data_IF_273698322166
#
_entry.id   IF_273698322166
#
_cell.length_a   1.000
_cell.length_b   1.000
_cell.length_c   1.000
_cell.angle_alpha   90.00
_cell.angle_beta   90.00
_cell.angle_gamma   90.00
#
_symmetry.space_group_name_H-M   'P 1'
#
loop_
_entity.id
_entity.type
_entity.pdbx_description
1 polymer ?
#
# COMPACT_ATOMS: atom_id res chain seq x y z
N UNK A 1 22.52 19.32 4.31
CA UNK A 1 22.81 18.10 3.94
C UNK A 1 24.40 18.30 2.82
N UNK A 2 24.93 17.34 3.08
CA UNK A 2 26.43 17.07 2.71
C UNK A 2 25.89 16.49 1.53
N UNK A 3 26.90 15.95 0.41
CA UNK A 3 26.45 15.58 -0.92
C UNK A 3 26.62 13.87 -0.14
N UNK A 4 27.16 13.59 0.54
CA UNK A 4 27.77 11.78 0.80
C UNK A 4 26.27 12.08 1.22
N UNK A 5 25.68 11.99 1.93
CA UNK A 5 24.35 12.16 2.78
C UNK A 5 23.19 12.31 1.58
N UNK A 6 22.78 13.18 0.89
CA UNK A 6 22.25 13.33 -0.26
C UNK A 6 22.15 12.14 -1.20
N UNK A 7 23.85 11.92 -1.45
CA UNK A 7 24.24 10.10 -2.21
C UNK A 7 23.07 9.07 -1.77
N UNK A 8 23.41 9.09 -0.02
CA UNK A 8 22.47 7.91 1.08
C UNK A 8 21.17 7.71 0.62
N UNK A 9 20.69 8.97 0.37
CA UNK A 9 19.02 9.20 0.69
C UNK A 9 18.49 8.93 -0.82
N UNK A 10 19.35 9.10 -1.59
CA UNK A 10 19.32 8.40 -3.24
C UNK A 10 19.03 7.34 -3.24
N UNK A 11 19.99 6.58 -2.45
CA UNK A 11 20.33 4.97 -2.94
C UNK A 11 18.87 4.73 -2.19
N UNK A 12 18.83 5.00 -1.18
CA UNK A 12 17.68 4.64 -0.17
C UNK A 12 16.23 4.30 -0.97
N UNK A 13 15.85 5.53 -1.78
CA UNK A 13 15.01 5.56 -2.76
C UNK A 13 14.51 4.18 -3.93
N UNK A 14 16.06 4.52 -4.65
CA UNK A 14 16.42 3.47 -5.49
C UNK A 14 15.67 2.05 -4.90
N UNK A 15 16.85 1.92 -3.84
CA UNK A 15 16.41 0.53 -3.32
C UNK A 15 14.62 0.37 -3.12
N UNK A 16 14.09 1.26 -2.55
CA UNK A 16 13.20 0.98 -2.25
C UNK A 16 11.64 1.02 -3.94
N UNK A 17 12.38 1.67 -4.40
CA UNK A 17 11.80 1.75 -5.75
C UNK A 17 11.92 0.40 -6.46
N UNK A 18 13.36 -0.44 -6.17
CA UNK A 18 13.50 -1.67 -6.79
C UNK A 18 12.58 -2.73 -5.92
N UNK A 19 12.70 -2.56 -4.99
CA UNK A 19 12.07 -3.71 -3.89
C UNK A 19 10.16 -3.59 -4.25
N UNK A 20 10.26 -2.05 -4.38
CA UNK A 20 8.55 -2.34 -4.75
C UNK A 20 7.49 -2.80 -5.82
N UNK A 21 8.62 -2.50 -7.10
CA UNK A 21 8.78 -3.10 -8.28
C UNK A 21 8.96 -4.56 -8.38
N UNK A 22 9.48 -5.08 -7.71
CA UNK A 22 9.81 -6.55 -7.77
C UNK A 22 8.56 -7.04 -6.70
N UNK A 23 8.00 -6.41 -5.29
CA UNK A 23 6.48 -7.28 -5.34
C UNK A 23 5.97 -7.20 -6.14
N UNK A 24 5.59 -6.17 -6.74
CA UNK A 24 4.32 -6.01 -8.40
C UNK A 24 4.17 -7.32 -9.37
N UNK A 25 5.96 -7.48 -9.43
CA UNK A 25 6.03 -8.60 -10.63
C UNK A 25 5.69 -10.07 -10.24
N UNK A 26 6.03 -10.36 -8.01
CA UNK A 26 5.31 -11.34 -7.55
C UNK A 26 4.20 -11.41 -7.80
N UNK A 27 3.31 -10.65 -7.08
CA UNK A 27 2.09 -10.39 -6.96
C UNK A 27 1.41 -10.71 -8.66
N UNK A 28 1.57 -9.95 -9.78
CA UNK A 28 1.19 -10.21 -10.61
C UNK A 28 1.43 -11.69 -11.31
N UNK A 29 2.38 -12.39 -10.99
CA UNK A 29 2.84 -14.05 -11.12
C UNK A 29 1.50 -14.55 -10.34
N UNK A 30 1.43 -14.38 -9.44
CA UNK A 30 0.31 -15.19 -8.30
C UNK A 30 -0.95 -15.00 -8.73
N UNK A 31 -1.64 -13.51 -8.95
CA UNK A 31 -2.80 -13.32 -9.24
C UNK A 31 -3.11 -13.37 -10.44
N UNK A 32 -2.26 -13.66 -11.75
CA UNK A 32 -2.43 -14.25 -12.77
C UNK A 32 -2.80 -12.66 -13.86
N UNK A 33 -2.72 -11.09 -13.19
CA UNK A 33 -3.72 -10.74 -13.77
C UNK A 33 -2.21 -8.97 -13.32
N UNK A 34 -2.50 -8.56 -14.41
CA UNK A 34 -1.58 -7.24 -14.34
C UNK A 34 -2.34 -5.76 -13.50
N UNK A 35 -1.30 -5.31 -12.66
CA UNK A 35 -1.62 -4.74 -11.46
C UNK A 35 -1.73 -3.32 -12.60
N UNK A 36 -2.56 -2.50 -11.74
CA UNK A 36 -2.21 -0.88 -12.19
C UNK A 36 -1.21 -0.36 -11.42
N UNK A 37 -0.22 0.43 -12.29
CA UNK A 37 0.81 1.56 -11.54
C UNK A 37 0.55 2.86 -12.20
N UNK A 38 1.28 3.20 -11.46
CA UNK A 38 2.35 4.48 -11.63
C UNK A 38 3.77 4.49 -11.55
N UNK A 39 4.28 5.62 -11.11
CA UNK A 39 5.79 6.07 -11.23
C UNK A 39 6.34 5.51 -9.73
N UNK A 40 5.29 5.37 -9.17
CA UNK A 40 5.88 5.32 -7.68
C UNK A 40 4.97 4.34 -6.78
N UNK A 41 4.62 3.98 -7.27
CA UNK A 41 2.90 2.81 -6.82
C UNK A 41 2.42 1.69 -7.87
N UNK A 42 1.64 0.77 -7.49
CA UNK A 42 0.87 -0.28 -8.13
C UNK A 42 0.08 -0.43 -6.74
N UNK A 43 -1.15 -1.17 -7.57
CA UNK A 43 -2.44 -1.92 -6.88
C UNK A 43 -3.29 -1.96 -7.61
N UNK A 44 -4.53 -2.35 -6.85
CA UNK A 44 -5.79 -2.62 -7.34
C UNK A 44 -7.09 -2.10 -6.62
N UNK A 45 -7.99 -1.65 -7.75
CA UNK A 45 -9.44 -0.69 -7.45
C UNK A 45 -9.94 -2.42 -7.13
N UNK A 46 -10.39 -2.55 -5.63
CA UNK A 46 -11.22 -2.50 -4.95
C UNK A 46 -12.92 -2.59 -5.65
N UNK A 47 -12.86 -1.42 -5.10
CA UNK A 47 -14.58 -1.11 -5.60
C UNK A 47 -14.36 0.39 -6.16
N UNK A 48 -15.65 0.85 -6.56
CA UNK A 48 -15.48 2.43 -7.28
C UNK A 48 -15.17 3.02 -6.16
N UNK A 49 -14.74 3.16 -4.31
CA UNK A 49 -14.65 3.72 -3.55
C UNK A 49 -12.67 3.53 -2.57
N UNK A 50 -12.52 2.33 -2.96
CA UNK A 50 -11.58 1.33 -2.54
C UNK A 50 -10.10 1.27 -3.39
N UNK A 51 -9.05 1.82 -3.05
CA UNK A 51 -7.99 1.15 -3.70
C UNK A 51 -6.75 0.43 -2.71
N UNK A 52 -6.47 -0.56 -3.32
CA UNK A 52 -5.34 -1.07 -2.31
C UNK A 52 -4.58 -0.84 -3.46
N UNK A 53 -2.91 -0.65 -1.87
CA UNK A 53 -2.30 -0.25 -3.45
C UNK A 53 -0.75 -0.42 -2.09
N UNK A 54 0.43 -0.39 -2.98
CA UNK A 54 1.71 -0.06 -2.31
C UNK A 54 2.55 1.26 -3.07
N UNK A 55 3.16 2.27 -2.53
CA UNK A 55 3.96 2.83 -2.82
C UNK A 55 5.69 2.92 -2.38
N UNK A 56 6.57 2.89 -3.22
CA UNK A 56 8.12 2.97 -2.68
C UNK A 56 8.58 3.62 -1.86
N UNK A 57 7.69 4.95 -1.09
CA UNK A 57 8.37 5.62 0.01
C UNK A 57 8.91 6.69 -0.48
N UNK A 58 8.99 7.11 -1.86
CA UNK A 58 9.49 8.03 -2.29
C UNK A 58 9.87 9.55 -1.12
N UNK A 59 8.62 9.54 -0.68
CA UNK A 59 8.00 10.59 0.06
C UNK A 59 7.77 10.34 2.03
N UNK A 60 8.19 8.94 2.48
CA UNK A 60 7.86 8.59 2.97
C UNK A 60 9.14 9.07 4.19
N UNK A 61 9.39 9.14 5.84
CA UNK A 61 9.71 9.39 6.39
C UNK A 61 10.80 8.78 6.52
N UNK A 62 11.04 7.80 6.16
CA UNK A 62 12.21 6.40 6.01
C UNK A 62 12.52 5.99 4.78
N UNK A 63 11.67 6.56 3.66
CA UNK A 63 12.11 5.55 2.34
C UNK A 63 12.13 4.21 2.05
N UNK A 64 10.99 4.12 3.21
CA UNK A 64 10.39 2.73 3.49
C UNK A 64 9.55 2.40 2.26
N UNK A 65 8.63 1.30 1.68
CA UNK A 65 7.74 0.88 0.66
C UNK A 65 6.66 0.93 1.91
N UNK A 66 5.48 1.20 1.86
CA UNK A 66 4.50 1.20 2.50
C UNK A 66 2.79 0.66 1.70
N UNK A 67 2.24 -0.23 2.35
CA UNK A 67 1.07 -0.29 1.48
C UNK A 67 -0.22 0.42 2.44
N UNK A 68 -1.26 0.40 1.53
CA UNK A 68 -2.22 1.05 2.29
C UNK A 68 -3.89 1.40 1.67
N UNK A 69 -4.64 1.24 1.86
CA UNK A 69 -6.15 1.37 1.40
C UNK A 69 -6.46 2.68 1.20
N UNK A 70 -6.53 3.27 -0.02
CA UNK A 70 -6.90 4.82 -0.65
C UNK A 70 -8.06 5.14 -0.85
N UNK A 71 -9.08 6.30 -0.09
CA UNK A 71 -10.44 6.30 -0.54
C UNK A 71 -10.55 7.04 -2.04
N UNK A 72 -10.84 6.51 -2.82
CA UNK A 72 -11.30 7.38 -3.91
C UNK A 72 -12.05 8.37 -4.08
N UNK A 73 -12.17 9.85 -4.32
CA UNK A 73 -12.91 10.95 -4.22
C UNK A 73 -13.41 10.86 -3.07
N UNK A 74 -12.63 11.41 -1.76
CA UNK A 74 -13.07 11.07 -0.58
C UNK A 74 -13.48 12.17 -0.24
N UNK A 75 -14.78 12.38 0.59
CA UNK A 75 -15.22 13.50 0.91
C UNK A 75 -15.22 13.04 2.45
N UNK A 76 -15.11 14.12 3.32
CA UNK A 76 -14.93 14.06 4.70
C UNK A 76 -15.96 13.32 5.65
N UNK A 77 -17.59 13.15 4.68
CA UNK A 77 -18.65 12.59 5.48
C UNK A 77 -18.73 11.12 4.79
N UNK A 78 -17.96 10.50 4.12
CA UNK A 78 -17.78 9.12 3.52
C UNK A 78 -16.90 8.42 4.16
N UNK A 79 -15.84 9.41 5.14
CA UNK A 79 -14.41 8.47 5.43
C UNK A 79 -14.98 7.34 6.99
N UNK A 80 -15.62 7.95 7.44
CA UNK A 80 -15.98 6.84 8.97
C UNK A 80 -16.50 5.59 8.69
N UNK A 81 -17.02 5.16 8.11
CA UNK A 81 -17.98 4.36 7.15
C UNK A 81 -17.14 3.60 6.32
N UNK A 82 -16.01 4.18 5.65
CA UNK A 82 -15.15 3.43 4.61
C UNK A 82 -13.97 2.98 6.16
N UNK A 83 -13.18 3.64 6.76
CA UNK A 83 -12.48 3.51 7.49
C UNK A 83 -12.96 2.30 8.54
N UNK A 84 -14.10 2.11 8.91
CA UNK A 84 -14.98 1.28 10.05
C UNK A 84 -14.83 -0.20 8.90
N UNK A 85 -15.28 0.13 7.87
CA UNK A 85 -14.67 -1.08 6.89
C UNK A 85 -13.71 -1.85 6.64
N UNK A 86 -12.74 -0.94 6.48
CA UNK A 86 -11.05 -1.35 6.24
C UNK A 86 -10.41 -1.76 7.38
N UNK A 87 -10.73 -1.14 8.94
CA UNK A 87 -10.42 -1.91 10.12
C UNK A 87 -10.07 -3.38 10.44
N UNK A 88 -11.27 -3.79 10.19
CA UNK A 88 -11.46 -5.49 10.58
C UNK A 88 -10.39 -5.87 9.03
N UNK A 89 -10.47 -5.68 8.16
CA UNK A 89 -9.94 -6.24 6.76
C UNK A 89 -8.29 -6.26 7.38
N UNK A 90 -7.72 -4.84 8.07
CA UNK A 90 -6.49 -4.91 8.30
C UNK A 90 -6.21 -5.51 9.72
N UNK A 91 -6.72 -5.72 10.72
CA UNK A 91 -6.73 -7.02 11.56
C UNK A 91 -6.75 -8.61 11.25
N UNK A 92 -7.65 -8.29 10.29
CA UNK A 92 -7.77 -9.77 10.27
C UNK A 92 -6.68 -10.28 9.42
N UNK A 93 -6.09 -9.43 8.48
CA UNK A 93 -4.94 -9.78 7.86
C UNK A 93 -3.38 -9.61 8.69
N UNK A 94 -3.58 -9.43 10.07
CA UNK A 94 -2.62 -9.60 11.10
C UNK A 94 -1.50 -8.37 11.07
N UNK A 95 -2.01 -7.08 10.47
CA UNK A 95 -1.42 -6.36 11.05
C UNK A 95 -1.94 -5.01 11.93
N UNK A 96 -1.21 -5.16 13.52
CA UNK A 96 -1.69 -4.56 14.59
C UNK A 96 -1.07 -2.75 14.11
N UNK A 97 -0.16 -2.35 13.74
CA UNK A 97 0.02 -1.16 13.80
C UNK A 97 -0.05 -0.10 12.32
N UNK A 98 -0.74 0.54 11.91
CA UNK A 98 -1.27 1.44 10.90
C UNK A 98 -1.38 3.10 11.79
N UNK A 99 -1.40 3.84 10.30
CA UNK A 99 -1.56 5.34 10.45
C UNK A 99 -2.83 5.42 9.73
N UNK A 100 -4.21 5.81 10.35
CA UNK A 100 -5.04 6.90 9.62
C UNK A 100 -5.11 8.16 9.17
N UNK A 101 -5.31 8.23 8.35
CA UNK A 101 -5.43 9.56 8.06
C UNK A 101 -6.72 9.92 6.74
N UNK A 102 -7.19 11.25 6.61
CA UNK A 102 -7.82 11.05 5.80
C UNK A 102 -7.70 10.96 4.42
N UNK A 103 -8.76 9.89 3.90
CA UNK A 103 -8.62 9.51 2.60
C UNK A 103 -7.71 8.38 2.49
N UNK A 104 -6.89 8.36 3.47
CA UNK A 104 -6.12 6.61 3.20
C UNK A 104 -6.17 6.17 4.97
N UNK A 105 -5.61 4.57 4.64
CA UNK A 105 -5.31 3.74 5.86
C UNK A 105 -3.42 3.37 5.63
N UNK A 106 -2.57 3.16 5.74
CA UNK A 106 -1.75 2.73 5.36
C UNK A 106 -0.71 2.52 6.14
N UNK A 107 -0.11 1.36 6.21
CA UNK A 107 1.37 1.16 7.13
C UNK A 107 2.77 0.90 6.41
N UNK A 108 3.79 1.05 7.13
CA UNK A 108 5.38 0.73 6.49
C UNK A 108 5.54 -0.39 7.02
N UNK A 109 6.40 -1.39 6.39
CA UNK A 109 7.20 -2.41 6.14
C UNK A 109 7.84 -2.59 5.27
N UNK A 110 9.21 -3.28 5.40
CA UNK A 110 10.35 -3.78 3.97
C UNK A 110 10.46 -4.96 4.55
N UNK A 111 9.51 -6.12 4.99
CA UNK A 111 9.29 -7.84 5.06
C UNK A 111 8.38 -8.27 4.59
N UNK A 112 8.02 -9.29 3.70
CA UNK A 112 7.03 -9.81 3.83
C UNK A 112 5.65 -9.19 2.80
N UNK A 113 6.09 -8.12 2.32
CA UNK A 113 5.37 -7.11 1.49
C UNK A 113 4.38 -8.18 0.30
N UNK A 114 4.83 -8.73 -0.31
CA UNK A 114 4.21 -9.61 -1.66
C UNK A 114 3.04 -10.54 -0.57
N UNK A 115 2.99 -11.03 0.61
CA UNK A 115 2.49 -11.66 1.61
C UNK A 115 1.56 -11.17 1.85
N UNK A 116 1.80 -9.79 2.52
CA UNK A 116 1.15 -8.69 3.27
C UNK A 116 0.10 -8.60 2.04
N UNK A 117 0.42 -7.79 1.11
CA UNK A 117 -0.78 -8.11 0.36
C UNK A 117 -1.55 -8.82 -0.24
N UNK A 118 -0.96 -10.03 -0.71
CA UNK A 118 -2.22 -11.12 -0.66
C UNK A 118 -3.08 -11.27 0.03
N UNK A 119 -2.46 -11.66 1.62
CA UNK A 119 -3.62 -11.48 2.33
C UNK A 119 -4.33 -10.24 2.57
N UNK A 120 -4.23 -9.29 2.47
CA UNK A 120 -5.02 -8.07 2.53
C UNK A 120 -6.13 -7.89 0.99
N UNK A 121 -5.81 -8.57 0.72
CA UNK A 121 -6.38 -8.85 -0.87
C UNK A 121 -7.45 -9.73 -0.73
N UNK A 122 -7.15 -11.12 -0.34
CA UNK A 122 -7.48 -12.05 0.16
C UNK A 122 -9.03 -11.56 1.22
N UNK A 123 -8.52 -10.86 2.09
CA UNK A 123 -9.71 -10.56 3.32
C UNK A 123 -10.37 -9.74 2.92
N UNK A 124 -10.31 -8.75 2.16
CA UNK A 124 -11.09 -7.83 1.22
C UNK A 124 -12.09 -8.32 0.34
N UNK A 125 -11.65 -9.73 -0.20
CA UNK A 125 -12.18 -10.93 -1.40
C UNK A 125 -13.81 -11.04 -0.23
N UNK A 126 -13.16 -11.39 0.73
CA UNK A 126 -13.91 -12.32 1.57
C UNK A 126 -15.05 -11.76 2.17
N UNK A 127 -14.75 -10.56 2.49
CA UNK A 127 -15.23 -9.43 3.08
C UNK A 127 -16.70 -8.66 2.41
N UNK A 128 -16.95 -8.65 0.81
CA UNK A 128 -17.24 -8.69 0.17
C UNK A 128 -16.81 -7.01 -0.32
N UNK A 129 -15.99 -6.97 -0.18
CA UNK A 129 -15.81 -5.35 -0.55
C UNK A 129 -14.83 -5.05 -1.80
N UNK A 130 -14.53 -6.35 -2.39
CA UNK A 130 -14.29 -6.57 -4.05
C UNK A 130 -15.73 -6.73 -4.99
#
# INVERSE_FOLDING_TARGET
LDAIDNLKIELKKKQSHTMMREWQGQIEKQLGIVLAKDEHSFGIQLNNKVWLGVWDGYDSENYLPYWGFQFNGYKKDSMPELSDQIKPIVKNAGIERYKEEKGWVAWYSTQNGVQRFMSLYQVSKQSGLL
#
